data_IF_531995936710
#
_entry.id   IF_531995936710
#
_cell.length_a   1.000
_cell.length_b   1.000
_cell.length_c   1.000
_cell.angle_alpha   90.00
_cell.angle_beta   90.00
_cell.angle_gamma   90.00
#
_symmetry.space_group_name_H-M   'P 1'
#
loop_
_entity.id
_entity.type
_entity.pdbx_description
1 polymer ?
#
# COMPACT_ATOMS: atom_id res chain seq x y z
N UNK A 1 2.37 9.01 47.15
CA UNK A 1 1.06 8.89 46.69
C UNK A 1 1.20 9.85 45.14
N UNK A 2 1.72 10.95 45.28
CA UNK A 2 1.92 11.73 43.65
C UNK A 2 2.86 11.18 42.93
N UNK A 3 4.28 10.42 43.42
CA UNK A 3 5.22 9.84 42.53
C UNK A 3 4.75 9.19 41.43
N UNK A 4 3.63 8.19 42.24
CA UNK A 4 2.66 6.77 41.74
C UNK A 4 1.80 7.56 40.00
N UNK A 5 1.35 8.81 41.04
CA UNK A 5 0.74 8.84 39.38
C UNK A 5 1.44 9.62 38.31
N UNK A 6 2.27 10.78 39.01
CA UNK A 6 3.29 11.07 37.51
C UNK A 6 4.38 9.94 36.99
N UNK A 7 3.94 8.88 37.57
CA UNK A 7 5.00 7.49 36.32
C UNK A 7 4.02 7.03 36.05
N UNK A 8 2.89 6.70 36.36
CA UNK A 8 1.85 6.37 35.66
C UNK A 8 1.93 7.39 33.89
N UNK A 9 1.56 8.56 33.87
CA UNK A 9 1.63 9.55 32.95
C UNK A 9 2.79 9.44 31.68
N UNK A 10 4.18 8.96 32.11
CA UNK A 10 4.52 9.34 31.45
C UNK A 10 4.39 7.65 30.39
N UNK A 11 4.43 6.58 31.28
CA UNK A 11 4.72 5.97 31.01
C UNK A 11 3.55 5.36 29.33
N UNK A 12 2.39 5.74 30.01
CA UNK A 12 0.55 5.60 29.41
C UNK A 12 1.36 6.35 27.92
N UNK A 13 1.70 7.32 28.17
CA UNK A 13 1.61 7.97 27.03
C UNK A 13 2.90 7.67 25.92
N UNK A 14 3.86 6.87 26.60
CA UNK A 14 4.78 6.63 25.85
C UNK A 14 4.73 5.66 25.26
N UNK A 15 3.47 4.25 25.47
CA UNK A 15 3.16 3.59 25.50
C UNK A 15 2.11 3.46 24.24
N UNK A 16 1.25 4.22 23.61
CA UNK A 16 0.05 4.74 22.96
C UNK A 16 0.88 5.45 22.00
N UNK A 17 1.47 5.18 20.57
CA UNK A 17 1.95 5.92 19.71
C UNK A 17 0.64 6.34 18.94
N UNK A 18 0.47 7.75 18.89
CA UNK A 18 0.03 8.26 18.15
C UNK A 18 -0.57 8.00 16.45
N UNK A 19 -1.34 7.46 16.16
CA UNK A 19 -1.90 6.70 14.81
C UNK A 19 -1.61 7.72 13.70
N UNK A 20 -1.43 7.44 13.06
CA UNK A 20 -1.16 8.06 11.49
C UNK A 20 -2.22 9.15 11.05
N UNK A 21 -1.90 10.39 11.16
CA UNK A 21 -3.23 11.51 10.55
C UNK A 21 -3.41 11.06 9.17
N UNK A 22 -4.48 11.77 8.28
CA UNK A 22 -4.93 11.55 7.16
C UNK A 22 -4.24 12.33 6.43
N UNK A 23 -3.35 14.03 6.90
CA UNK A 23 -2.73 14.65 6.15
C UNK A 23 -1.48 13.65 5.41
N UNK A 24 -1.17 12.63 6.48
CA UNK A 24 0.53 11.80 6.65
C UNK A 24 0.16 10.92 5.56
N UNK A 25 -0.78 10.20 5.82
CA UNK A 25 -1.33 9.16 4.71
C UNK A 25 -1.22 9.78 3.62
N UNK A 26 -1.95 10.28 3.05
CA UNK A 26 -1.94 11.49 1.41
C UNK A 26 -0.34 11.88 1.19
N UNK A 27 0.47 12.55 2.09
CA UNK A 27 1.85 12.71 1.65
C UNK A 27 2.72 11.75 1.92
N UNK A 28 2.11 10.55 1.96
CA UNK A 28 3.19 9.36 2.30
C UNK A 28 2.69 9.03 0.50
N UNK A 29 1.55 8.81 0.56
CA UNK A 29 1.42 8.25 -0.85
C UNK A 29 1.89 9.21 -2.10
N UNK A 30 1.99 10.14 -2.06
CA UNK A 30 2.34 11.07 -3.33
C UNK A 30 3.98 11.61 -2.83
N UNK A 31 4.86 10.65 -2.10
CA UNK A 31 6.11 11.22 -1.89
C UNK A 31 6.76 10.12 -2.49
N UNK A 32 6.35 9.27 -3.81
CA UNK A 32 7.30 8.73 -4.55
C UNK A 32 7.59 9.56 -5.62
N UNK A 33 8.83 9.95 -6.31
CA UNK A 33 8.80 10.46 -7.52
C UNK A 33 8.12 10.14 -8.93
N UNK A 34 7.94 10.71 -9.53
CA UNK A 34 6.91 10.53 -10.61
C UNK A 34 7.96 10.44 -11.67
N UNK A 35 9.24 10.89 -11.33
CA UNK A 35 10.07 10.63 -13.07
C UNK A 35 11.03 9.63 -13.15
N UNK A 36 10.93 8.85 -12.06
CA UNK A 36 11.67 7.76 -11.96
C UNK A 36 11.58 6.44 -12.23
N UNK A 37 12.58 5.16 -12.52
CA UNK A 37 11.94 3.77 -12.57
C UNK A 37 11.66 3.50 -11.09
N UNK A 38 12.30 3.87 -10.52
CA UNK A 38 12.14 3.27 -9.01
C UNK A 38 10.74 4.01 -7.98
N UNK A 39 10.36 5.15 -8.50
CA UNK A 39 9.83 6.05 -8.16
C UNK A 39 8.33 5.69 -7.77
N UNK A 40 8.45 5.40 -9.96
CA UNK A 40 6.69 4.72 -10.04
C UNK A 40 6.50 3.69 -9.72
N UNK A 41 7.58 2.40 -9.44
CA UNK A 41 7.56 1.40 -8.87
C UNK A 41 6.81 1.00 -7.00
N UNK A 42 7.21 2.66 -7.04
CA UNK A 42 7.31 2.56 -5.03
C UNK A 42 6.01 3.20 -5.17
N UNK A 43 5.71 3.98 -5.90
CA UNK A 43 3.74 4.62 -5.55
C UNK A 43 2.75 3.37 -6.53
N UNK A 44 3.89 2.65 -7.30
CA UNK A 44 2.12 1.70 -8.05
C UNK A 44 2.63 0.75 -6.05
N UNK A 45 3.18 0.38 -5.79
CA UNK A 45 3.54 -0.54 -4.39
C UNK A 45 2.70 0.51 -3.24
N UNK A 46 2.54 1.43 -3.18
CA UNK A 46 1.56 1.90 -2.41
C UNK A 46 0.18 1.95 -2.42
N UNK A 47 0.13 2.66 -3.52
CA UNK A 47 -1.36 2.97 -4.41
C UNK A 47 -1.94 1.26 -3.84
N UNK A 48 -1.21 0.16 -4.27
CA UNK A 48 -1.87 -1.15 -3.75
C UNK A 48 -2.04 -1.67 -2.66
N UNK A 49 -1.29 -1.54 -2.27
CA UNK A 49 -1.13 -1.84 -0.40
C UNK A 49 -2.45 -0.86 -0.03
N UNK A 50 -2.73 0.45 -0.46
CA UNK A 50 -3.59 1.07 0.30
C UNK A 50 -4.76 0.59 0.03
N UNK A 51 -4.82 0.59 -1.46
CA UNK A 51 -6.59 -0.01 -2.24
C UNK A 51 -6.58 -1.33 -1.70
N UNK A 52 -5.76 -1.93 -1.53
CA UNK A 52 -6.20 -3.71 -1.35
C UNK A 52 -6.07 -4.22 0.41
N UNK A 53 -5.17 -3.81 1.28
CA UNK A 53 -5.21 -3.75 2.65
C UNK A 53 -4.27 -4.81 2.56
N UNK A 54 -3.53 -5.14 1.50
CA UNK A 54 -2.73 -6.59 1.59
C UNK A 54 -1.67 -6.38 2.82
N UNK A 55 -1.32 -7.05 3.56
CA UNK A 55 -0.36 -7.29 4.55
C UNK A 55 1.30 -7.16 3.36
N UNK A 56 2.64 -6.54 3.97
CA UNK A 56 3.38 -6.30 3.22
C UNK A 56 3.88 -7.39 2.46
N UNK A 57 4.32 -8.68 3.46
CA UNK A 57 4.37 -10.13 2.75
C UNK A 57 4.07 -10.24 1.47
N UNK A 58 2.35 -10.11 1.28
CA UNK A 58 1.44 -10.56 0.36
C UNK A 58 1.93 -9.44 -0.95
N UNK A 59 2.34 -8.22 -0.35
CA UNK A 59 2.30 -7.08 -1.76
C UNK A 59 3.71 -7.80 -2.08
N UNK A 60 4.98 -7.96 -1.66
CA UNK A 60 6.26 -7.71 -2.24
C UNK A 60 6.24 -9.59 -2.98
N UNK A 61 5.25 -10.55 -2.54
CA UNK A 61 4.61 -11.64 -3.18
C UNK A 61 4.24 -12.07 -3.88
N UNK A 62 3.77 -10.46 -4.65
CA UNK A 62 2.23 -10.99 -5.39
C UNK A 62 3.41 -11.34 -6.69
N UNK A 63 2.85 -12.20 -7.77
CA UNK A 63 3.28 -12.54 -8.56
C UNK A 63 1.92 -12.34 -9.94
N UNK A 64 2.58 -12.34 -11.14
CA UNK A 64 1.43 -11.70 -12.62
C UNK A 64 1.03 -12.48 -12.91
N UNK A 65 0.76 -13.79 -12.54
CA UNK A 65 -0.15 -14.83 -12.47
C UNK A 65 -1.66 -13.88 -11.61
N UNK A 66 -1.01 -13.44 -10.46
CA UNK A 66 -2.12 -13.34 -9.31
C UNK A 66 -2.67 -11.81 -9.39
N UNK A 67 -2.46 -11.29 -10.83
CA UNK A 67 -2.71 -9.94 -10.97
C UNK A 67 -3.31 -9.96 -12.31
N UNK A 68 -4.45 -9.46 -12.39
CA UNK A 68 -5.69 -9.22 -13.55
C UNK A 68 -5.63 -7.72 -13.74
N UNK A 69 -5.23 -7.62 -14.81
CA UNK A 69 -5.24 -5.93 -14.94
C UNK A 69 -6.42 -6.03 -15.74
N UNK A 70 -6.66 -6.36 -16.58
CA UNK A 70 -8.43 -6.06 -16.86
C UNK A 70 -9.28 -6.24 -16.26
N UNK A 71 -9.31 -6.95 -15.51
CA UNK A 71 -10.55 -7.31 -14.35
C UNK A 71 -10.32 -6.48 -13.14
N UNK A 72 -8.89 -6.05 -13.25
CA UNK A 72 -8.62 -5.14 -11.92
C UNK A 72 -8.95 -5.48 -10.49
N UNK A 73 -8.23 -7.00 -10.55
CA UNK A 73 -8.31 -7.90 -9.41
C UNK A 73 -7.05 -8.34 -9.27
N UNK A 74 -6.66 -8.87 -7.72
CA UNK A 74 -5.72 -9.29 -7.38
C UNK A 74 -6.56 -10.63 -6.73
N UNK A 75 -5.42 -11.98 -6.79
CA UNK A 75 -5.65 -13.09 -6.51
C UNK A 75 -4.77 -13.06 -5.11
N UNK A 76 -5.12 -12.99 -3.82
CA UNK A 76 -3.87 -13.50 -2.73
C UNK A 76 -4.21 -14.56 -1.99
N UNK A 77 -3.28 -15.36 -1.71
CA UNK A 77 -3.40 -16.91 -1.30
C UNK A 77 -2.96 -16.48 0.24
N UNK A 78 -3.72 -16.37 1.11
CA UNK A 78 -3.30 -16.43 2.83
C UNK A 78 -3.17 -17.63 3.21
N UNK A 79 -2.78 -17.63 4.37
CA UNK A 79 -2.49 -18.54 5.40
C UNK A 79 -3.70 -19.73 4.87
N UNK A 80 -2.58 -21.12 5.34
CA UNK A 80 -3.85 -22.19 5.08
C UNK A 80 -4.22 -22.48 3.65
N UNK A 81 -3.95 -21.88 2.71
CA UNK A 81 -3.59 -22.14 1.73
C UNK A 81 -5.18 -21.39 1.04
N UNK A 82 -5.68 -20.97 1.74
CA UNK A 82 -7.25 -19.30 1.89
C UNK A 82 -6.72 -18.97 0.55
N UNK A 83 -7.47 -18.74 -0.66
CA UNK A 83 -7.44 -17.51 -1.65
C UNK A 83 -8.24 -16.11 -1.26
N UNK A 84 -8.13 -15.64 -1.90
CA UNK A 84 -9.23 -14.24 -1.46
C UNK A 84 -8.90 -13.38 -3.01
N UNK A 85 -10.35 -12.75 -3.69
CA UNK A 85 -9.81 -11.76 -4.31
C UNK A 85 -9.89 -10.49 -4.55
N UNK A 86 -9.36 -9.62 -4.72
CA UNK A 86 -9.40 -7.75 -4.11
C UNK A 86 -9.10 -7.14 -5.19
N UNK A 87 -10.15 -6.30 -5.17
CA UNK A 87 -10.30 -4.93 -6.28
C UNK A 87 -9.42 -4.17 -6.21
N UNK A 88 -8.77 -3.66 -7.04
CA UNK A 88 -7.70 -2.93 -6.94
C UNK A 88 -8.15 -1.35 -6.90
N UNK A 89 -9.71 -0.94 -7.56
CA UNK A 89 -9.32 0.15 -8.43
C UNK A 89 -9.01 1.40 -8.59
N UNK A 90 -9.24 2.07 -9.65
CA UNK A 90 -9.08 2.95 -10.83
C UNK A 90 -7.70 3.26 -10.69
N UNK A 91 -7.70 3.52 -9.22
CA UNK A 91 -6.17 4.83 -8.71
C UNK A 91 -4.95 4.18 -8.88
N UNK A 92 -5.09 2.51 -7.86
CA UNK A 92 -4.35 1.66 -8.26
C UNK A 92 -3.65 0.80 -9.57
N UNK A 93 -4.94 0.44 -10.20
CA UNK A 93 -4.78 0.20 -11.27
C UNK A 93 -3.84 0.86 -12.29
N UNK A 94 -4.62 2.15 -12.79
CA UNK A 94 -3.66 3.34 -13.10
C UNK A 94 -1.67 3.03 -12.91
N UNK A 95 -1.93 3.11 -11.05
CA UNK A 95 -0.20 3.04 -11.15
C UNK A 95 0.48 1.93 -11.36
N UNK A 96 -0.43 0.77 -11.32
CA UNK A 96 0.48 -0.03 -11.71
C UNK A 96 0.86 -0.51 -12.85
N UNK A 97 -0.61 -0.07 -14.23
CA UNK A 97 -0.19 -0.04 -15.53
C UNK A 97 1.00 0.55 -15.47
N UNK A 98 1.38 2.07 -15.24
CA UNK A 98 2.50 2.79 -15.47
C UNK A 98 3.58 1.99 -15.16
N UNK A 99 3.40 1.09 -13.75
CA UNK A 99 4.67 0.37 -13.33
C UNK A 99 4.71 -0.62 -14.27
N UNK A 100 4.09 -1.33 -14.61
CA UNK A 100 4.23 -2.30 -15.49
C UNK A 100 4.75 -2.48 -16.55
N UNK A 101 3.83 -1.26 -17.65
CA UNK A 101 4.24 -0.90 -19.11
C UNK A 101 5.66 0.15 -18.78
N UNK A 102 6.37 0.83 -18.35
CA UNK A 102 7.15 1.75 -18.12
C UNK A 102 8.20 1.41 -17.24
N UNK A 103 7.72 1.08 -15.82
CA UNK A 103 9.36 1.26 -15.44
C UNK A 103 9.48 -0.71 -14.89
N UNK A 104 8.86 -1.09 -15.08
CA UNK A 104 9.29 -2.51 -14.75
C UNK A 104 10.09 -2.90 -15.62
N UNK A 105 9.74 -2.73 -17.29
CA UNK A 105 11.04 -3.35 -17.84
C UNK A 105 12.19 -2.49 -18.57
N UNK A 106 12.31 -1.50 -17.62
CA UNK A 106 13.28 -0.34 -17.19
C UNK A 106 13.87 -1.07 -16.22
N UNK A 107 13.45 -1.72 -15.41
CA UNK A 107 14.43 -2.33 -14.25
C UNK A 107 14.66 -3.98 -14.54
N UNK A 108 14.09 -4.28 -14.91
CA UNK A 108 14.79 -5.99 -15.51
C UNK A 108 15.54 -5.62 -16.17
N UNK A 109 15.56 -4.95 -17.07
CA UNK A 109 15.97 -5.01 -18.69
C UNK A 109 16.00 -6.18 -19.16
N UNK A 110 17.16 -7.12 -19.43
CA UNK A 110 16.72 -8.45 -20.32
C UNK A 110 16.56 -9.46 -19.73
N UNK A 111 16.31 -9.05 -18.07
CA UNK A 111 15.85 -10.48 -17.25
C UNK A 111 14.39 -10.43 -17.02
N UNK A 112 14.34 -11.80 -16.78
CA UNK A 112 12.57 -12.25 -16.44
C UNK A 112 12.28 -12.60 -14.89
N UNK A 113 11.37 -12.11 -14.71
CA UNK A 113 10.58 -12.47 -13.32
C UNK A 113 8.90 -12.66 -13.20
N UNK A 114 8.59 -13.33 -12.63
CA UNK A 114 7.37 -13.76 -12.09
C UNK A 114 6.78 -12.55 -11.14
N UNK A 115 7.34 -12.07 -10.27
CA UNK A 115 7.35 -11.03 -9.10
C UNK A 115 6.57 -9.76 -10.31
N UNK A 116 5.53 -9.56 -9.30
CA UNK A 116 5.10 -7.96 -10.08
C UNK A 116 6.05 -7.00 -9.44
N UNK A 117 6.37 -6.66 -8.28
CA UNK A 117 7.54 -5.68 -8.27
C UNK A 117 8.99 -6.13 -8.08
N UNK A 118 9.63 -5.46 -8.72
CA UNK A 118 11.15 -6.38 -9.12
C UNK A 118 11.97 -5.36 -8.35
N UNK A 119 13.27 -5.50 -7.76
CA UNK A 119 14.19 -4.35 -7.37
C UNK A 119 15.52 -3.88 -8.96
N UNK A 120 16.41 -3.79 -8.39
CA UNK A 120 17.12 -3.23 -9.52
C UNK A 120 17.52 -4.00 -10.20
N UNK A 121 17.83 -5.06 -9.44
CA UNK A 121 18.74 -6.52 -9.80
C UNK A 121 17.35 -7.42 -10.67
N UNK A 122 16.39 -7.20 -10.84
CA UNK A 122 15.34 -7.65 -11.60
C UNK A 122 14.95 -8.85 -10.59
N UNK A 123 15.03 -8.87 -8.80
CA UNK A 123 14.78 -10.14 -8.47
C UNK A 123 13.01 -9.38 -8.12
N UNK A 124 12.48 -10.29 -6.89
CA UNK A 124 11.47 -9.73 -5.93
C UNK A 124 12.28 -9.00 -5.27
N UNK A 125 11.53 -8.06 -4.17
CA UNK A 125 11.99 -7.12 -3.33
C UNK A 125 11.27 -7.94 -2.07
N UNK A 126 12.14 -7.82 -0.95
CA UNK A 126 12.04 -8.23 0.88
C UNK A 126 10.97 -7.63 0.97
N UNK A 127 10.79 -8.37 2.30
CA UNK A 127 9.56 -7.49 3.03
C UNK A 127 10.65 -6.35 4.00
N UNK A 128 11.54 -6.52 4.27
CA UNK A 128 12.21 -5.64 4.79
C UNK A 128 12.78 -4.62 4.45
N UNK A 129 13.09 -4.79 2.59
CA UNK A 129 13.48 -3.95 1.56
C UNK A 129 11.86 -2.94 1.26
N UNK A 130 11.21 -3.72 1.39
CA UNK A 130 9.99 -2.17 1.61
C UNK A 130 9.69 -1.90 2.43
N UNK A 131 10.15 -2.21 3.91
CA UNK A 131 9.64 -1.41 5.18
C UNK A 131 10.46 -0.23 4.92
N UNK A 132 12.43 -0.90 4.66
CA UNK A 132 13.19 0.33 4.08
C UNK A 132 12.66 1.74 3.77
N UNK A 133 12.04 1.47 2.17
CA UNK A 133 11.42 2.36 1.53
C UNK A 133 10.29 3.15 2.35
N UNK A 134 9.27 2.66 2.93
CA UNK A 134 8.23 2.85 3.75
C UNK A 134 9.08 4.02 4.58
N UNK A 135 9.61 3.65 5.55
CA UNK A 135 10.00 4.65 6.62
C UNK A 135 11.20 5.84 5.80
N UNK A 136 11.93 5.51 4.47
CA UNK A 136 12.24 6.85 4.00
C UNK A 136 11.57 7.69 3.45
N UNK A 137 10.40 7.40 2.84
CA UNK A 137 9.66 7.98 2.46
C UNK A 137 8.43 8.57 3.88
N UNK A 138 8.38 7.84 4.21
CA UNK A 138 7.85 8.76 6.07
C UNK A 138 8.31 9.96 6.16
N UNK A 139 9.85 10.13 6.28
CA UNK A 139 11.04 11.02 6.61
C UNK A 139 10.75 11.86 5.33
N UNK A 140 10.97 11.88 4.33
CA UNK A 140 10.99 12.89 3.30
C UNK A 140 9.62 13.60 3.32
N UNK A 141 8.19 12.47 3.64
CA UNK A 141 6.98 13.41 4.04
C UNK A 141 6.75 13.92 4.94
N UNK A 142 7.96 14.17 6.06
CA UNK A 142 7.61 14.79 7.43
C UNK A 142 7.09 14.51 8.13
N UNK A 143 6.49 12.77 8.02
CA UNK A 143 5.65 12.10 9.43
C UNK A 143 6.38 11.71 10.35
N UNK A 144 5.95 12.38 11.13
CA UNK A 144 6.56 11.92 12.65
C UNK A 144 5.92 10.84 13.47
N UNK A 145 4.61 10.94 13.06
CA UNK A 145 4.11 9.69 13.85
C UNK A 145 4.95 7.87 13.97
N UNK A 146 4.74 7.53 14.84
CA UNK A 146 5.82 6.21 14.74
C UNK A 146 5.35 5.27 13.97
N UNK A 147 6.39 4.88 13.28
CA UNK A 147 5.67 3.96 11.81
C UNK A 147 5.62 2.02 12.31
N UNK A 148 4.75 1.42 12.43
CA UNK A 148 5.13 -0.34 12.17
C UNK A 148 4.40 -0.84 11.06
N UNK A 149 4.27 -1.95 10.56
CA UNK A 149 3.42 -2.60 9.55
C UNK A 149 1.88 -2.35 10.08
N UNK A 150 2.07 -2.80 10.88
CA UNK A 150 0.51 -2.80 11.51
C UNK A 150 -0.15 -0.96 11.85
N UNK A 151 0.39 -0.30 12.12
CA UNK A 151 0.05 1.30 12.29
C UNK A 151 -0.21 1.28 10.61
N UNK A 152 0.61 1.04 9.55
CA UNK A 152 0.51 1.68 8.70
C UNK A 152 -0.47 0.98 7.76
N UNK A 153 -0.61 -0.10 7.90
CA UNK A 153 -2.16 -0.98 7.23
C UNK A 153 -3.05 -0.39 7.72
N UNK A 154 -3.25 -0.25 9.21
CA UNK A 154 -4.56 0.30 10.04
C UNK A 154 -5.31 1.68 9.47
N UNK A 155 -4.18 2.14 9.25
CA UNK A 155 -4.03 3.77 8.88
C UNK A 155 -4.59 3.82 7.30
N UNK A 156 -3.76 3.44 6.87
CA UNK A 156 -4.37 3.07 5.16
C UNK A 156 -6.14 2.60 4.80
N UNK A 157 -6.70 1.73 5.96
CA UNK A 157 -7.64 1.11 5.76
C UNK A 157 -8.64 2.03 6.19
N UNK A 158 -8.39 2.67 7.40
CA UNK A 158 -9.39 3.83 7.83
C UNK A 158 -9.07 4.81 6.85
N UNK A 159 -8.03 5.61 6.19
CA UNK A 159 -8.21 6.43 5.25
C UNK A 159 -9.07 6.13 4.10
N UNK A 160 -8.97 4.80 3.83
CA UNK A 160 -9.70 4.27 2.50
C UNK A 160 -11.50 4.30 2.78
N UNK A 161 -11.78 3.71 4.22
CA UNK A 161 -12.95 4.31 4.27
C UNK A 161 -13.52 5.47 4.49
N UNK A 162 -13.10 6.35 5.14
CA UNK A 162 -13.21 7.15 5.34
C UNK A 162 -13.37 8.32 4.20
N UNK A 163 -12.70 8.59 3.09
CA UNK A 163 -12.50 8.57 1.70
C UNK A 163 -12.23 7.96 0.37
N UNK A 164 -12.72 6.34 0.95
CA UNK A 164 -12.90 5.87 -0.37
C UNK A 164 -14.20 5.78 -1.12
N UNK A 165 -14.92 5.96 -0.13
CA UNK A 165 -16.39 6.44 -0.43
C UNK A 165 -16.85 7.32 -1.41
N UNK A 166 -16.34 8.40 -1.07
CA UNK A 166 -16.56 9.13 -2.44
C UNK A 166 -15.57 9.16 -3.95
N UNK A 167 -14.88 8.37 -3.57
CA UNK A 167 -14.36 8.02 -5.05
C UNK A 167 -14.58 6.54 -5.66
N UNK A 168 -15.71 5.99 -4.56
CA UNK A 168 -16.68 5.05 -5.39
C UNK A 168 -17.97 5.86 -5.88
N UNK A 169 -17.99 6.49 -5.09
CA UNK A 169 -19.20 7.52 -5.66
C UNK A 169 -19.00 8.09 -7.18
N UNK A 170 -18.05 8.75 -6.90
CA UNK A 170 -17.74 9.35 -8.67
C UNK A 170 -17.30 8.41 -9.60
N UNK A 171 -16.71 7.02 -9.24
CA UNK A 171 -16.75 6.40 -10.34
C UNK A 171 -18.10 5.25 -10.75
N UNK A 172 -18.80 5.31 -9.77
CA UNK A 172 -20.12 5.13 -9.80
C UNK A 172 -20.93 6.00 -10.99
N UNK A 173 -21.08 7.27 -10.64
CA UNK A 173 -21.40 8.29 -11.34
C UNK A 173 -20.80 8.31 -13.13
N UNK A 174 -19.58 7.68 -13.07
CA UNK A 174 -18.84 7.15 -14.22
C UNK A 174 -19.10 6.52 -14.92
N UNK A 175 -20.05 4.97 -14.51
CA UNK A 175 -20.62 3.94 -15.39
C UNK A 175 -20.09 3.22 -14.52
N UNK A 176 -18.66 3.17 -13.67
CA UNK A 176 -18.09 1.91 -13.44
C UNK A 176 -18.72 0.98 -11.94
N UNK A 177 -19.06 0.08 -12.50
CA UNK A 177 -20.26 -0.65 -11.37
C UNK A 177 -19.54 -1.17 -11.03
N UNK A 178 -19.11 -1.51 -9.12
CA UNK A 178 -18.37 -2.05 -8.75
C UNK A 178 -19.18 -2.25 -7.13
N UNK A 179 -20.28 -3.02 -7.04
CA UNK A 179 -20.88 -2.97 -6.14
C UNK A 179 -20.13 -4.15 -5.35
N UNK A 180 -19.71 -5.22 -6.27
CA UNK A 180 -18.89 -6.11 -5.57
C UNK A 180 -17.69 -5.82 -4.65
N UNK A 181 -17.03 -4.44 -4.99
CA UNK A 181 -16.02 -3.96 -4.37
C UNK A 181 -16.40 -3.67 -2.62
N UNK A 182 -17.35 -2.82 -2.69
CA UNK A 182 -18.01 -2.58 -1.07
C UNK A 182 -17.85 -4.00 -0.58
N UNK A 183 -18.79 -4.66 -1.02
CA UNK A 183 -18.38 -6.14 -0.07
C UNK A 183 -17.30 -6.90 0.15
N UNK A 184 -16.71 -6.54 -0.77
CA UNK A 184 -15.67 -7.80 0.01
C UNK A 184 -14.17 -6.62 0.66
N UNK A 185 -14.54 -5.53 1.01
CA UNK A 185 -13.80 -4.88 1.80
C UNK A 185 -15.01 -4.67 3.18
N UNK A 186 -15.30 -5.30 3.25
CA UNK A 186 -16.82 -5.65 4.44
C UNK A 186 -16.58 -6.87 4.93
#
# INVERSE_FOLDING_TARGET
SDPTSDLESPVIGKSLPRPLSESSVEQLLVAPAENTALGIRDRAMLETIYATGLRVSELVNLTLSELDSTAGLVRVTGKGGRERIVPLGEEALAHLGQYLNDARPELLRDRVSEAVFVTRRGGPMSRQAFWQLIKRYATIAGVDEALSPHSLRHAFATHLLNHGADLRSVQMLLGHSNLSTTQIYT
#
